data_IF_187780123948
#
_entry.id   IF_187780123948
#
_cell.length_a   1.000
_cell.length_b   1.000
_cell.length_c   1.000
_cell.angle_alpha   90.00
_cell.angle_beta   90.00
_cell.angle_gamma   90.00
#
_symmetry.space_group_name_H-M   'P 1'
#
loop_
_entity.id
_entity.type
_entity.pdbx_description
1 polymer ?
#
# COMPACT_ATOMS: atom_id res chain seq x y z
N UNK A 1 -6.16 -0.02 12.52
CA UNK A 1 -4.60 -0.77 13.73
C UNK A 1 -4.49 0.12 14.61
N UNK A 2 -4.48 -0.28 15.94
CA UNK A 2 -3.63 0.59 17.11
C UNK A 2 -2.44 -0.02 16.92
N UNK A 3 -1.64 1.06 16.81
CA UNK A 3 0.08 1.12 16.40
C UNK A 3 0.65 1.12 17.81
N UNK A 4 -0.20 1.33 18.92
CA UNK A 4 0.58 1.52 20.40
C UNK A 4 0.39 -0.28 20.69
N UNK A 5 -0.86 -0.37 20.64
CA UNK A 5 -1.17 -1.99 20.98
C UNK A 5 -0.79 -2.96 19.88
N UNK A 6 -0.54 -2.60 18.97
CA UNK A 6 -0.19 -3.93 18.02
C UNK A 6 -1.66 -4.45 17.47
N UNK A 7 -2.49 -4.21 17.79
CA UNK A 7 -3.77 -5.03 17.63
C UNK A 7 -5.05 -4.49 16.36
N UNK A 8 -5.26 -5.32 15.49
CA UNK A 8 -6.68 -5.34 14.70
C UNK A 8 -7.46 -4.93 15.45
N UNK A 9 -8.25 -3.93 15.65
CA UNK A 9 -9.39 -3.46 16.22
C UNK A 9 -10.52 -3.48 14.76
N UNK A 10 -11.79 -4.55 15.35
CA UNK A 10 -13.02 -4.40 14.41
C UNK A 10 -13.76 -2.76 15.08
N UNK A 11 -13.96 -1.95 14.63
CA UNK A 11 -15.36 -0.82 14.83
C UNK A 11 -16.87 -1.14 14.55
N UNK A 12 -17.51 -2.04 15.18
CA UNK A 12 -19.34 -1.94 14.66
C UNK A 12 -19.76 -0.25 15.04
N UNK A 13 -20.69 0.02 14.10
CA UNK A 13 -21.23 1.56 14.15
C UNK A 13 -21.43 1.75 15.09
N UNK A 14 -21.85 0.75 16.40
CA UNK A 14 -22.75 1.04 17.87
C UNK A 14 -21.50 1.04 18.53
N UNK A 15 -20.48 1.11 18.20
CA UNK A 15 -19.54 1.70 19.71
C UNK A 15 -18.67 0.46 20.17
N UNK A 16 -19.16 -0.66 19.89
CA UNK A 16 -18.65 -2.17 20.65
C UNK A 16 -17.20 -2.28 19.84
N UNK A 17 -16.35 -2.87 20.58
CA UNK A 17 -14.86 -2.38 20.02
C UNK A 17 -14.61 -4.26 20.15
N UNK A 18 -14.08 -4.54 19.12
CA UNK A 18 -13.48 -6.23 19.01
C UNK A 18 -12.14 -6.20 19.17
N UNK A 19 -11.08 -7.05 19.46
CA UNK A 19 -9.76 -7.10 18.79
C UNK A 19 -10.51 -8.31 18.29
N UNK A 20 -9.48 -8.61 16.86
CA UNK A 20 -9.43 -10.03 15.90
C UNK A 20 -8.09 -10.67 15.88
N UNK A 21 -7.15 -9.81 15.99
CA UNK A 21 -5.80 -10.36 15.67
C UNK A 21 -4.68 -9.26 16.49
N UNK A 22 -3.56 -10.33 17.20
CA UNK A 22 -2.33 -8.94 17.65
C UNK A 22 -2.69 -9.00 18.99
N UNK A 23 -1.38 -8.21 19.34
CA UNK A 23 -1.31 -8.36 21.20
C UNK A 23 0.11 -7.68 21.66
N UNK A 24 0.51 -7.16 22.38
CA UNK A 24 1.98 -6.96 23.08
C UNK A 24 2.59 -8.09 23.29
N UNK A 25 3.46 -9.32 22.66
CA UNK A 25 4.31 -9.83 22.35
C UNK A 25 5.81 -9.79 21.58
N UNK A 26 6.75 -9.68 22.12
CA UNK A 26 8.21 -9.56 20.97
C UNK A 26 8.81 -10.89 20.02
N UNK A 27 7.83 -11.88 21.04
CA UNK A 27 8.10 -13.34 19.76
C UNK A 27 7.27 -13.47 18.91
N UNK A 28 7.67 -14.19 17.89
CA UNK A 28 7.56 -13.88 16.42
C UNK A 28 6.48 -15.13 16.50
N UNK A 29 5.48 -15.11 17.37
CA UNK A 29 4.20 -16.48 17.02
C UNK A 29 3.79 -15.83 16.08
N UNK A 30 2.58 -16.97 15.50
CA UNK A 30 1.90 -16.57 13.88
C UNK A 30 0.58 -15.65 14.66
N UNK A 31 -0.06 -15.31 15.33
CA UNK A 31 -0.70 -15.16 16.10
C UNK A 31 -0.36 -13.38 16.34
N UNK A 32 1.09 -13.20 16.26
CA UNK A 32 1.17 -12.06 16.88
C UNK A 32 1.62 -10.79 15.73
N UNK A 33 1.53 -9.96 15.57
CA UNK A 33 1.36 -8.74 13.80
C UNK A 33 2.27 -7.58 14.96
N UNK A 34 3.55 -7.14 14.51
CA UNK A 34 4.56 -6.55 14.68
C UNK A 34 4.57 -5.20 13.92
N UNK A 35 4.21 -3.78 14.25
CA UNK A 35 4.70 -2.82 13.47
C UNK A 35 3.79 -3.12 11.95
N UNK A 36 2.67 -2.78 12.34
CA UNK A 36 1.39 -2.59 10.96
C UNK A 36 1.07 -1.84 10.60
N UNK A 37 2.09 -1.79 8.91
CA UNK A 37 1.88 -0.70 7.81
C UNK A 37 0.43 -0.59 7.23
N UNK A 38 0.24 -1.62 6.57
CA UNK A 38 -1.37 -1.20 5.61
C UNK A 38 -2.05 -2.67 6.06
N UNK A 39 -3.27 -2.36 6.28
CA UNK A 39 -4.57 -3.24 6.05
C UNK A 39 -5.48 -3.39 4.89
N UNK A 40 -5.78 -4.56 4.63
CA UNK A 40 -6.73 -4.71 3.58
C UNK A 40 -7.86 -5.33 3.73
N UNK A 41 -9.18 -5.39 3.98
CA UNK A 41 -10.55 -6.27 4.15
C UNK A 41 -10.49 -6.74 2.84
N UNK A 42 -11.16 -7.90 2.79
CA UNK A 42 -11.63 -9.15 1.80
C UNK A 42 -13.39 -8.47 1.24
N UNK A 43 -13.82 -8.30 -0.06
CA UNK A 43 -14.72 -7.99 -0.27
C UNK A 43 -15.97 -8.95 0.78
N UNK A 44 -16.36 -9.63 1.49
CA UNK A 44 -16.93 -10.59 2.62
C UNK A 44 -16.86 -9.89 3.67
N UNK A 45 -15.43 -9.19 4.00
CA UNK A 45 -14.97 -8.51 4.89
C UNK A 45 -14.84 -9.89 6.11
N UNK A 46 -14.50 -11.37 5.33
CA UNK A 46 -14.33 -12.24 6.28
C UNK A 46 -12.81 -12.65 6.88
N UNK A 47 -11.95 -11.73 6.07
CA UNK A 47 -10.40 -11.82 6.39
C UNK A 47 -10.08 -10.37 6.21
N UNK A 48 -9.30 -10.16 7.50
CA UNK A 48 -8.07 -8.72 6.87
C UNK A 48 -6.22 -9.39 6.76
N UNK A 49 -5.88 -8.68 5.45
CA UNK A 49 -4.88 -9.07 5.45
C UNK A 49 -3.95 -7.92 6.09
N UNK A 50 -2.41 -8.06 6.50
CA UNK A 50 -2.01 -7.00 6.92
C UNK A 50 -0.39 -7.57 6.64
N UNK A 51 0.22 -6.42 6.27
CA UNK A 51 1.78 -5.92 6.37
C UNK A 51 2.12 -6.13 7.94
N UNK A 52 2.42 -7.72 8.08
CA UNK A 52 3.72 -7.67 9.40
C UNK A 52 4.89 -7.47 9.21
N UNK A 53 5.31 -6.02 9.01
CA UNK A 53 6.86 -4.89 8.64
C UNK A 53 7.83 -5.97 9.39
N UNK A 54 7.92 -5.83 10.94
CA UNK A 54 9.23 -6.35 11.62
C UNK A 54 9.53 -8.00 11.46
N UNK A 55 8.35 -8.68 10.90
CA UNK A 55 8.25 -10.00 11.28
C UNK A 55 8.64 -10.51 9.43
N UNK A 56 8.87 -9.46 8.51
CA UNK A 56 9.09 -9.63 7.04
C UNK A 56 7.87 -10.39 6.34
N UNK A 57 6.56 -10.52 6.77
CA UNK A 57 5.47 -11.22 6.44
C UNK A 57 4.26 -10.60 6.09
N UNK A 58 3.47 -11.38 5.56
CA UNK A 58 2.16 -11.01 5.25
C UNK A 58 1.36 -12.01 5.57
N UNK A 59 0.32 -11.20 6.35
CA UNK A 59 -0.72 -12.43 7.27
C UNK A 59 -1.88 -12.22 6.71
N UNK A 60 -2.82 -13.27 6.52
CA UNK A 60 -4.44 -13.67 6.42
C UNK A 60 -4.84 -13.39 8.00
N UNK A 61 -5.83 -12.42 8.36
CA UNK A 61 -6.43 -12.92 9.77
C UNK A 61 -7.90 -13.55 9.31
N UNK A 62 -8.21 -13.58 10.29
CA UNK A 62 -9.72 -14.12 10.64
C UNK A 62 -10.45 -12.76 11.04
N UNK A 63 -11.43 -12.51 10.39
CA UNK A 63 -12.42 -11.83 10.91
C UNK A 63 -13.88 -12.02 11.85
N UNK A 64 -13.98 -13.11 11.79
CA UNK A 64 -15.01 -14.37 12.40
C UNK A 64 -14.56 -15.22 13.31
N UNK A 65 -13.23 -15.66 13.25
CA UNK A 65 -12.86 -16.20 14.47
C UNK A 65 -11.15 -15.90 15.22
N UNK A 66 -11.03 -15.49 16.16
CA UNK A 66 -10.29 -14.73 17.20
C UNK A 66 -8.84 -15.53 17.04
N UNK A 67 -7.67 -15.04 16.39
CA UNK A 67 -6.47 -15.45 16.71
C UNK A 67 -6.19 -16.44 15.41
N UNK A 68 -7.34 -16.59 14.63
CA UNK A 68 -6.72 -17.17 13.26
C UNK A 68 -5.91 -16.53 12.24
N UNK A 69 -4.63 -16.69 12.18
CA UNK A 69 -3.65 -16.07 11.31
C UNK A 69 -2.81 -17.16 10.14
N UNK A 70 -3.07 -16.93 9.31
CA UNK A 70 -2.18 -17.35 8.18
C UNK A 70 -0.69 -16.74 7.34
N UNK A 71 0.22 -17.36 7.62
CA UNK A 71 0.97 -16.48 6.68
C UNK A 71 0.68 -16.34 4.90
N UNK A 72 0.37 -15.38 4.23
CA UNK A 72 0.49 -15.81 2.56
C UNK A 72 1.47 -15.13 1.89
N UNK A 73 2.41 -14.46 2.60
CA UNK A 73 3.87 -14.48 1.47
C UNK A 73 4.96 -13.96 2.81
N UNK A 74 5.92 -14.07 2.32
CA UNK A 74 7.50 -13.79 3.48
C UNK A 74 7.22 -15.07 3.79
N UNK A 75 9.19 -15.56 4.32
CA UNK A 75 9.37 -16.51 5.80
C UNK A 75 9.98 -15.28 6.65
N UNK A 76 10.45 -16.03 7.59
CA UNK A 76 10.54 -15.05 8.99
C UNK A 76 12.53 -14.60 8.70
N UNK A 77 12.83 -14.06 8.65
CA UNK A 77 14.10 -13.01 8.55
C UNK A 77 13.87 -12.71 7.14
N UNK A 78 15.44 -11.71 7.05
CA UNK A 78 15.58 -10.71 5.62
C UNK A 78 16.12 -11.86 4.73
N UNK A 79 15.69 -11.26 3.36
CA UNK A 79 16.03 -12.23 2.53
C UNK A 79 15.29 -11.54 0.88
N UNK A 80 16.38 -11.73 0.09
CA UNK A 80 15.59 -11.36 -1.39
C UNK A 80 15.54 -12.05 -2.40
N UNK A 81 15.19 -13.41 -1.89
CA UNK A 81 14.62 -14.85 -2.81
C UNK A 81 13.32 -14.19 -2.92
N UNK A 82 12.86 -15.40 -3.85
CA UNK A 82 11.21 -15.20 -4.78
C UNK A 82 10.03 -15.24 -3.21
N UNK A 83 11.00 -16.12 -1.92
CA UNK A 83 10.09 -16.31 -0.77
C UNK A 83 9.92 -15.67 0.31
N UNK A 84 11.04 -14.46 0.19
CA UNK A 84 11.28 -13.55 1.29
C UNK A 84 10.81 -12.53 1.00
N UNK A 85 10.74 -11.67 2.14
CA UNK A 85 10.48 -10.40 2.28
C UNK A 85 11.26 -9.50 2.73
N UNK A 86 11.55 -8.16 2.93
CA UNK A 86 11.79 -7.69 3.93
C UNK A 86 10.64 -6.17 3.80
N UNK A 87 10.80 -5.63 5.14
CA UNK A 87 10.02 -4.48 5.64
C UNK A 87 8.74 -4.21 4.46
N UNK A 88 7.97 -5.30 4.14
CA UNK A 88 6.84 -5.82 3.02
C UNK A 88 5.61 -4.46 3.89
N UNK A 89 5.36 -3.17 3.06
CA UNK A 89 4.57 -1.97 3.36
C UNK A 89 3.07 -1.66 2.94
N UNK A 90 3.35 -1.35 1.36
CA UNK A 90 2.01 -1.91 1.21
C UNK A 90 1.50 -3.37 0.51
N UNK A 91 0.15 -3.30 0.75
CA UNK A 91 -0.30 -4.36 0.14
C UNK A 91 -1.89 -3.86 -0.72
N UNK A 92 -2.33 -4.74 -1.68
CA UNK A 92 -3.24 -4.46 -2.18
C UNK A 92 -3.91 -5.94 -3.23
N UNK A 93 -5.51 -5.88 -3.11
CA UNK A 93 -5.54 -6.80 -3.47
C UNK A 93 -6.91 -6.69 -4.54
N UNK A 94 -6.84 -7.27 -6.00
CA UNK A 94 -7.62 -7.37 -6.81
C UNK A 94 -7.77 -8.64 -7.29
N UNK A 95 -9.28 -9.30 -7.23
CA UNK A 95 -9.43 -10.33 -7.61
C UNK A 95 -8.87 -11.83 -6.89
N UNK A 96 -8.39 -12.89 -7.15
CA UNK A 96 -7.37 -13.92 -6.61
C UNK A 96 -6.17 -13.04 -7.02
N UNK A 97 -5.56 -12.17 -7.12
CA UNK A 97 -4.03 -11.58 -6.40
C UNK A 97 -3.89 -10.57 -5.20
N UNK A 98 -2.85 -11.43 -4.89
CA UNK A 98 -2.32 -10.17 -3.91
C UNK A 98 -1.36 -9.73 -4.51
N UNK A 99 -0.70 -8.41 -4.08
CA UNK A 99 -0.20 -7.51 -4.44
C UNK A 99 0.97 -6.70 -3.58
N UNK A 100 2.31 -6.73 -3.48
CA UNK A 100 3.07 -6.52 -2.09
C UNK A 100 4.45 -5.80 -2.51
N UNK A 101 4.33 -4.20 -1.94
CA UNK A 101 5.29 -3.85 -1.98
C UNK A 101 6.42 -4.09 -1.30
N UNK A 102 7.42 -5.04 -1.61
CA UNK A 102 8.94 -5.43 -0.37
C UNK A 102 9.50 -4.03 -0.50
N UNK A 103 9.28 -3.61 0.15
CA UNK A 103 10.00 -2.09 0.49
C UNK A 103 11.20 -2.06 -0.05
N UNK A 104 12.16 -3.42 1.43
CA UNK A 104 13.08 -3.39 1.80
C UNK A 104 13.91 -3.87 0.38
N UNK A 105 12.95 -4.80 -0.37
CA UNK A 105 14.23 -5.38 -1.46
C UNK A 105 13.42 -4.23 -2.84
N UNK A 106 13.07 -3.47 -2.74
CA UNK A 106 12.88 -2.22 -3.99
C UNK A 106 11.60 -2.80 -4.64
N UNK A 107 10.90 -3.64 -4.92
CA UNK A 107 9.84 -4.56 -5.43
C UNK A 107 8.93 -4.72 -5.23
N UNK A 108 8.27 -4.85 -6.41
CA UNK A 108 6.48 -5.48 -6.59
C UNK A 108 6.39 -6.64 -6.54
N UNK A 109 6.10 -7.97 -5.77
CA UNK A 109 5.55 -8.66 -5.91
C UNK A 109 3.96 -9.23 -6.05
N UNK A 110 3.55 -10.32 -6.51
CA UNK A 110 2.34 -10.76 -6.77
C UNK A 110 1.89 -12.20 -6.09
N UNK A 111 1.31 -12.56 -5.36
CA UNK A 111 0.85 -13.60 -4.97
C UNK A 111 -0.40 -14.23 -5.69
N UNK A 112 -0.72 -15.26 -6.36
CA UNK A 112 -1.72 -15.84 -6.49
C UNK A 112 -2.47 -16.72 -5.64
N UNK A 113 -3.85 -16.45 -4.82
CA UNK A 113 -4.18 -16.63 -3.72
C UNK A 113 -4.45 -18.29 -3.50
N UNK A 114 -4.92 -18.30 -4.87
CA UNK A 114 -5.54 -19.93 -4.88
C UNK A 114 -4.83 -21.43 -4.75
N UNK A 115 -3.37 -20.76 -5.68
CA UNK A 115 -2.10 -21.41 -5.94
C UNK A 115 -0.72 -21.42 -5.10
N UNK A 116 -0.71 -20.45 -4.53
CA UNK A 116 0.59 -19.79 -3.57
C UNK A 116 1.13 -19.36 -4.28
N UNK A 117 1.32 -19.42 -5.46
CA UNK A 117 2.34 -18.86 -7.01
C UNK A 117 2.61 -17.97 -6.51
N UNK A 118 4.09 -17.35 -6.39
CA UNK A 118 4.75 -15.77 -6.45
C UNK A 118 5.55 -15.61 -7.97
N UNK A 119 5.05 -14.38 -7.78
CA UNK A 119 6.36 -13.93 -9.03
C UNK A 119 6.49 -12.11 -8.84
N UNK A 120 7.04 -11.86 -9.48
CA UNK A 120 7.99 -10.24 -9.70
C UNK A 120 6.95 -9.54 -10.42
N UNK A 121 6.23 -8.65 -9.90
CA UNK A 121 5.84 -8.07 -11.29
C UNK A 121 6.49 -6.81 -11.82
N UNK A 122 7.41 -6.59 -10.24
CA UNK A 122 8.27 -4.88 -11.06
C UNK A 122 9.41 -5.07 -9.97
N UNK A 123 10.41 -5.50 -10.85
CA UNK A 123 12.05 -5.45 -10.03
C UNK A 123 12.52 -3.97 -9.35
N UNK A 124 12.97 -4.33 -8.63
CA UNK A 124 14.10 -2.57 -8.06
C UNK A 124 15.43 -3.33 -8.41
N UNK A 125 16.24 -1.95 -7.84
CA UNK A 125 18.11 -1.39 -8.60
C UNK A 125 18.38 -2.65 -8.86
N UNK A 126 18.51 -3.79 -8.19
CA UNK A 126 19.53 -4.81 -8.59
C UNK A 126 18.99 -5.55 -10.18
N UNK A 127 18.20 -5.09 -10.79
CA UNK A 127 17.64 -6.01 -12.36
C UNK A 127 18.29 -5.45 -13.41
N UNK A 128 18.42 -6.27 -14.00
CA UNK A 128 19.31 -5.27 -15.85
C UNK A 128 18.34 -4.82 -16.44
N UNK A 129 16.71 -4.87 -15.86
CA UNK A 129 16.12 -3.99 -16.31
C UNK A 129 15.94 -2.59 -15.94
N UNK A 130 16.79 -1.71 -16.70
CA UNK A 130 16.59 -0.60 -15.54
C UNK A 130 15.60 0.30 -15.55
N UNK A 131 14.96 0.36 -16.54
CA UNK A 131 13.46 1.33 -17.33
C UNK A 131 12.30 0.91 -15.85
N UNK A 132 12.21 0.10 -15.21
CA UNK A 132 10.90 -0.40 -14.32
C UNK A 132 11.31 -0.36 -12.94
N UNK A 133 12.75 0.28 -12.17
CA UNK A 133 12.94 0.05 -11.36
C UNK A 133 12.52 0.66 -10.15
N UNK A 134 11.62 0.06 -9.18
CA UNK A 134 11.49 0.81 -7.97
C UNK A 134 12.99 0.93 -6.82
N UNK A 135 12.33 1.62 -5.52
CA UNK A 135 13.85 1.64 -4.91
C UNK A 135 13.42 1.53 -3.30
N UNK A 136 12.15 2.03 -3.08
CA UNK A 136 11.37 1.83 -1.57
C UNK A 136 9.72 1.75 -1.90
N UNK A 137 8.89 0.79 -2.20
CA UNK A 137 7.90 1.25 -2.40
C UNK A 137 7.12 1.19 -1.26
N UNK A 138 6.18 1.70 -1.27
CA UNK A 138 5.27 2.45 0.46
C UNK A 138 4.06 1.79 -0.15
N UNK A 139 3.36 2.36 -1.59
CA UNK A 139 1.60 1.91 -1.48
C UNK A 139 1.55 1.62 -3.06
N UNK A 140 0.76 0.48 -3.16
CA UNK A 140 0.20 -0.08 -4.23
C UNK A 140 -1.64 0.53 -4.35
N UNK A 141 -2.18 0.70 -5.30
CA UNK A 141 -3.57 0.90 -5.70
C UNK A 141 -3.63 1.02 -6.98
N UNK A 142 -4.62 0.08 -7.52
CA UNK A 142 -5.19 0.05 -8.73
C UNK A 142 -6.46 1.31 -8.83
N UNK A 143 -6.60 1.71 -10.90
CA UNK A 143 -8.03 1.85 -10.67
C UNK A 143 -8.80 1.33 -10.91
N UNK A 144 -9.93 1.10 -11.00
CA UNK A 144 -11.38 1.10 -11.35
C UNK A 144 -11.64 -0.31 -11.47
N UNK A 145 -10.64 -0.58 -13.19
CA UNK A 145 -10.34 -1.53 -13.78
C UNK A 145 -9.30 -2.39 -13.68
N UNK A 146 -8.70 -1.74 -12.80
CA UNK A 146 -7.71 -2.61 -12.60
C UNK A 146 -6.02 -2.46 -13.89
N UNK A 147 -6.40 -1.65 -14.51
CA UNK A 147 -5.76 -1.37 -16.18
C UNK A 147 -4.49 -0.60 -15.66
N UNK A 148 -4.23 0.25 -14.24
CA UNK A 148 -3.10 0.45 -13.91
C UNK A 148 -2.89 0.18 -12.44
N UNK A 149 -1.67 0.49 -11.72
CA UNK A 149 -1.47 0.55 -10.73
C UNK A 149 -0.64 1.93 -10.38
N UNK A 150 -0.95 2.49 -9.59
CA UNK A 150 -0.30 3.81 -8.94
C UNK A 150 0.65 3.23 -7.70
N UNK A 151 2.19 3.71 -7.75
CA UNK A 151 3.03 3.34 -6.51
C UNK A 151 3.20 4.62 -6.13
N UNK A 152 3.73 4.18 -4.77
CA UNK A 152 4.35 5.50 -4.05
C UNK A 152 5.55 4.68 -3.82
N UNK A 153 6.84 5.70 -4.07
CA UNK A 153 8.30 5.03 -4.26
C UNK A 153 9.30 6.27 -3.85
N UNK A 154 10.00 6.07 -2.65
CA UNK A 154 10.83 7.19 -2.10
C UNK A 154 10.46 7.84 -2.79
N UNK A 155 9.36 9.03 -2.65
CA UNK A 155 8.97 10.29 -2.96
C UNK A 155 8.99 10.40 -4.25
N UNK A 156 8.41 9.45 -5.61
CA UNK A 156 7.76 9.40 -6.59
C UNK A 156 6.68 9.19 -7.12
N UNK A 157 5.72 8.96 -7.49
CA UNK A 157 4.46 8.29 -7.84
C UNK A 157 4.37 8.04 -9.35
N UNK A 158 4.66 6.58 -9.64
CA UNK A 158 4.63 5.65 -10.51
C UNK A 158 3.29 5.72 -10.80
N UNK A 159 2.94 5.42 -12.17
CA UNK A 159 1.70 4.71 -12.77
C UNK A 159 2.60 3.50 -13.48
N UNK A 160 2.10 2.24 -13.19
CA UNK A 160 2.39 0.85 -13.61
C UNK A 160 1.43 0.63 -15.01
N UNK A 161 1.63 0.51 -16.40
CA UNK A 161 0.74 0.23 -16.96
C UNK A 161 0.51 -1.43 -17.69
N UNK A 162 -0.09 -1.87 -17.41
CA UNK A 162 -0.51 -3.27 -17.97
C UNK A 162 -0.51 -3.79 -19.24
N UNK A 163 -1.27 -3.19 -20.22
CA UNK A 163 -2.07 -3.59 -21.61
C UNK A 163 -0.29 -2.86 -22.11
N UNK A 164 0.52 -2.09 -21.48
CA UNK A 164 1.84 -1.87 -22.33
C UNK A 164 3.12 -2.04 -21.43
N UNK A 165 3.00 -2.80 -20.66
CA UNK A 165 4.06 -2.96 -19.56
C UNK A 165 5.02 -2.31 -19.54
N UNK A 166 4.27 -0.75 -19.34
CA UNK A 166 5.32 0.47 -19.03
C UNK A 166 4.93 1.23 -17.60
N UNK A 167 6.12 1.77 -17.25
CA UNK A 167 6.24 2.71 -15.91
C UNK A 167 6.46 3.97 -16.34
N UNK A 168 5.33 4.65 -15.93
CA UNK A 168 5.08 6.25 -16.25
C UNK A 168 5.04 7.40 -14.74
N UNK A 169 5.79 8.04 -15.07
CA UNK A 169 6.46 8.77 -13.48
C UNK A 169 5.32 10.00 -13.78
N UNK A 170 4.79 10.32 -12.27
CA UNK A 170 3.70 11.36 -12.21
C UNK A 170 4.07 12.45 -11.57
N UNK A 171 4.97 11.36 -10.53
CA UNK A 171 5.57 12.96 -9.68
C UNK A 171 7.03 12.48 -9.16
N UNK A 172 7.77 13.64 -9.16
CA UNK A 172 9.08 12.99 -8.75
C UNK A 172 9.67 14.60 -7.63
N UNK A 173 9.18 13.72 -6.57
CA UNK A 173 10.11 14.78 -5.33
C UNK A 173 11.07 14.44 -4.51
N UNK A 174 11.97 13.77 -5.16
CA UNK A 174 12.51 13.03 -4.56
C UNK A 174 14.07 14.01 -4.41
N UNK A 175 14.81 14.59 -3.00
CA UNK A 175 15.70 15.95 -2.56
C UNK A 175 16.59 14.48 -2.07
N UNK A 176 18.04 14.53 -2.74
CA UNK A 176 18.84 13.96 -2.53
C UNK A 176 19.34 13.80 -1.42
N UNK A 177 19.21 14.58 -0.27
CA UNK A 177 19.72 14.51 1.08
C UNK A 177 18.53 14.27 2.68
N UNK A 178 17.29 13.99 1.82
CA UNK A 178 16.17 13.53 3.10
C UNK A 178 15.23 12.38 2.19
N UNK A 179 15.10 11.16 3.00
CA UNK A 179 14.16 10.20 2.35
C UNK A 179 12.90 10.83 1.94
N UNK A 180 12.35 11.92 1.21
CA UNK A 180 11.21 12.11 0.90
C UNK A 180 9.88 10.74 0.65
N UNK A 181 9.38 10.24 1.41
CA UNK A 181 8.27 9.12 1.94
C UNK A 181 7.39 9.76 1.25
N UNK A 182 6.36 9.41 0.52
CA UNK A 182 5.08 9.26 0.00
C UNK A 182 4.35 8.33 0.86
N UNK A 183 3.48 8.21 1.48
CA UNK A 183 2.90 7.16 2.42
C UNK A 183 1.60 6.32 2.10
N UNK A 184 0.64 6.60 1.51
CA UNK A 184 -0.61 6.51 1.15
C UNK A 184 -0.90 7.05 -0.17
N UNK A 185 -1.48 6.37 -0.51
CA UNK A 185 -1.97 6.81 -2.22
C UNK A 185 -3.53 6.48 -2.12
N UNK A 186 -5.07 7.51 -2.28
CA UNK A 186 -6.04 7.50 -2.70
C UNK A 186 -6.29 8.09 -4.19
N UNK A 187 -7.35 6.84 -4.80
CA UNK A 187 -7.97 7.20 -5.65
C UNK A 187 -9.41 8.05 -5.33
N UNK A 188 -10.26 9.08 -6.18
CA UNK A 188 -11.19 9.09 -6.16
C UNK A 188 -12.12 8.79 -6.73
N UNK A 189 -13.62 7.93 -6.55
CA UNK A 189 -14.08 6.96 -7.00
C UNK A 189 -14.12 6.82 -8.91
N UNK A 190 -14.24 7.78 -9.41
CA UNK A 190 -14.10 8.20 -11.10
C UNK A 190 -12.83 7.80 -11.22
N UNK A 191 -11.43 7.49 -10.73
CA UNK A 191 -10.31 7.76 -10.90
C UNK A 191 -9.48 9.14 -11.62
N UNK A 192 -10.81 10.01 -11.18
CA UNK A 192 -9.89 11.25 -11.95
C UNK A 192 -8.69 12.06 -11.50
N UNK A 193 -8.72 12.14 -10.20
CA UNK A 193 -7.80 12.55 -9.56
C UNK A 193 -7.22 11.16 -8.30
N UNK A 194 -5.68 11.35 -8.23
CA UNK A 194 -5.62 10.71 -6.99
C UNK A 194 -4.59 11.80 -5.86
N UNK A 195 -4.84 11.39 -4.86
CA UNK A 195 -4.56 11.95 -3.66
C UNK A 195 -3.13 11.25 -3.11
N UNK A 196 -2.26 11.49 -2.57
CA UNK A 196 -0.95 11.82 -2.12
C UNK A 196 -0.26 12.37 -0.86
N UNK A 197 -0.09 11.50 0.28
CA UNK A 197 0.00 11.75 1.85
C UNK A 197 1.96 12.51 1.51
N UNK A 198 2.33 13.19 1.27
CA UNK A 198 3.81 13.49 1.27
C UNK A 198 3.68 14.36 3.07
N UNK A 199 4.35 12.68 3.78
CA UNK A 199 4.55 13.18 4.96
C UNK A 199 5.80 14.14 5.71
N UNK A 200 6.90 13.84 4.82
CA UNK A 200 7.84 14.71 4.86
C UNK A 200 7.51 16.60 4.91
N UNK A 201 6.65 16.47 3.96
CA UNK A 201 6.66 17.80 3.78
C UNK A 201 5.20 18.14 4.20
N UNK A 202 4.91 17.18 4.61
CA UNK A 202 3.34 17.54 5.42
C UNK A 202 2.25 18.44 4.52
N UNK A 203 2.26 17.81 3.26
CA UNK A 203 0.66 18.32 2.63
C UNK A 203 -0.02 16.91 1.95
N UNK A 204 -0.66 16.76 1.46
CA UNK A 204 -1.59 16.08 0.61
C UNK A 204 -1.03 16.57 -0.84
N UNK A 205 -1.11 16.10 -1.53
CA UNK A 205 -1.00 16.32 -3.12
C UNK A 205 -1.86 15.62 -3.41
N UNK A 206 -2.61 16.76 -4.89
CA UNK A 206 -3.69 16.61 -5.95
C UNK A 206 -3.48 16.51 -7.34
N UNK A 207 -3.13 14.70 -7.33
CA UNK A 207 -2.73 15.07 -8.96
C UNK A 207 -3.73 14.33 -9.99
N UNK A 208 -4.22 15.24 -11.16
CA UNK A 208 -5.00 14.89 -12.04
C UNK A 208 -4.71 13.64 -12.97
N UNK A 209 -4.74 12.62 -12.67
CA UNK A 209 -4.80 11.30 -13.67
C UNK A 209 -5.12 11.29 -14.95
N UNK A 210 -5.90 12.01 -15.27
CA UNK A 210 -6.65 12.48 -16.83
C UNK A 210 -6.10 12.66 -17.63
N UNK A 211 -5.19 13.37 -17.16
CA UNK A 211 -3.75 14.21 -17.90
C UNK A 211 -3.24 12.89 -18.44
N UNK A 212 -2.44 11.98 -17.39
CA UNK A 212 -1.84 11.02 -17.75
C UNK A 212 -2.20 9.90 -18.95
N UNK A 213 -3.65 10.14 -18.81
CA UNK A 213 -4.58 9.70 -19.92
C UNK A 213 -3.99 10.12 -21.26
N UNK A 214 -3.83 11.26 -21.69
CA UNK A 214 -3.81 12.19 -23.02
C UNK A 214 -1.88 12.28 -23.35
N UNK A 215 -1.37 12.60 -22.41
CA UNK A 215 0.27 12.82 -22.27
C UNK A 215 1.13 11.83 -23.17
N UNK A 216 1.13 11.87 -24.38
CA UNK A 216 2.50 10.95 -24.60
C UNK A 216 3.92 11.39 -24.32
N UNK A 217 4.85 10.24 -24.90
CA UNK A 217 5.72 9.82 -24.05
C UNK A 217 7.45 10.76 -23.98
N UNK A 218 6.78 11.90 -23.97
CA UNK A 218 7.98 12.92 -23.56
C UNK A 218 7.45 14.39 -22.58
N UNK A 219 6.63 13.99 -21.98
CA UNK A 219 6.54 14.90 -21.16
C UNK A 219 7.13 15.62 -19.72
N UNK A 220 7.09 16.67 -19.31
CA UNK A 220 7.26 17.30 -18.02
C UNK A 220 6.29 16.07 -17.12
N UNK A 221 7.65 16.25 -15.46
CA UNK A 221 6.24 15.57 -14.62
C UNK A 221 5.31 16.68 -14.27
N UNK A 222 4.22 15.92 -13.57
CA UNK A 222 2.57 16.81 -13.62
C UNK A 222 3.25 17.60 -12.25
N UNK A 223 2.52 18.81 -12.74
CA UNK A 223 2.30 19.33 -11.56
C UNK A 223 1.29 18.99 -10.43
N UNK A 224 1.57 18.96 -9.27
CA UNK A 224 0.91 18.17 -8.24
C UNK A 224 0.28 19.89 -7.34
N UNK A 225 -1.23 19.77 -7.62
CA UNK A 225 -1.62 21.29 -6.65
C UNK A 225 -1.64 20.76 -5.41
N UNK A 226 -0.94 21.93 -4.37
CA UNK A 226 -0.46 21.66 -2.65
C UNK A 226 -1.71 22.46 -2.18
N UNK A 227 -2.22 21.54 -1.44
CA UNK A 227 -3.29 21.93 -0.04
C UNK A 227 -2.29 21.94 1.37
N UNK A 228 -2.21 23.50 2.03
CA UNK A 228 -1.21 23.20 3.04
C UNK A 228 -1.86 23.58 3.99
N UNK A 229 -2.78 22.98 5.12
CA UNK A 229 -3.09 23.39 6.68
C UNK A 229 -2.92 22.43 7.59
N UNK A 230 -2.17 23.32 8.57
CA UNK A 230 -1.71 21.85 9.98
C UNK A 230 -2.83 21.25 10.46
N UNK A 231 -4.17 21.51 10.43
CA UNK A 231 -5.20 20.89 10.90
C UNK A 231 -6.47 20.22 9.89
N UNK A 232 -5.50 19.60 9.00
CA UNK A 232 -6.37 19.39 8.03
C UNK A 232 -5.88 17.77 8.08
N UNK A 233 -4.41 17.53 8.02
CA UNK A 233 -4.18 16.33 8.15
C UNK A 233 -4.71 15.40 8.99
N UNK A 234 -4.96 15.75 10.52
CA UNK A 234 -5.90 14.66 11.31
C UNK A 234 -7.33 14.34 11.38
N UNK A 235 -7.98 16.03 10.77
CA UNK A 235 -9.33 15.22 10.70
C UNK A 235 -9.92 15.06 9.84
N UNK A 236 -8.83 14.76 8.05
CA UNK A 236 -9.45 14.53 6.99
C UNK A 236 -9.46 12.89 6.89
N UNK A 237 -8.55 11.86 8.18
CA UNK A 237 -8.03 10.66 8.11
C UNK A 237 -9.88 9.97 8.71
N UNK A 238 -10.00 10.86 9.70
CA UNK A 238 -11.56 10.28 10.24
C UNK A 238 -12.66 11.05 9.41
N UNK A 239 -12.95 12.16 8.90
CA UNK A 239 -13.46 12.98 8.52
C UNK A 239 -14.05 11.83 6.73
N UNK A 240 -12.88 11.81 5.76
CA UNK A 240 -13.30 10.86 4.81
C UNK A 240 -13.69 9.35 4.95
N UNK A 241 -13.86 8.77 5.70
CA UNK A 241 -14.52 7.92 6.60
C UNK A 241 -16.16 8.14 6.69
N UNK A 242 -16.33 8.75 7.26
CA UNK A 242 -17.75 9.46 7.38
C UNK A 242 -18.70 10.17 6.43
N UNK A 243 -17.80 11.08 5.44
CA UNK A 243 -18.72 12.01 5.06
C UNK A 243 -19.55 10.99 3.49
N UNK A 244 -18.56 9.65 3.06
CA UNK A 244 -19.47 9.11 2.11
C UNK A 244 -20.56 8.33 2.31
N UNK A 245 -20.96 8.12 3.38
CA UNK A 245 -22.18 7.84 4.09
C UNK A 245 -23.35 8.40 3.91
N UNK A 246 -23.47 9.80 3.64
CA UNK A 246 -24.92 10.53 4.10
C UNK A 246 -24.85 11.38 2.55
N UNK A 247 -24.42 10.82 1.36
CA UNK A 247 -24.99 11.49 0.11
C UNK A 247 -25.35 9.75 -0.56
N UNK A 248 -26.82 9.71 0.34
CA UNK A 248 -27.97 8.69 -0.89
C UNK A 248 -29.15 9.49 -0.66
#
# INVERSE_FOLDING_TARGET
MDQQTNEIKKYLLRGSLQTTAGGNGDDAHINQITDCYSLVINSDASYAYVSDLNNNRICRCSLKTLGDVFIIAGRMGLGNELNYLAHPRGIHVIKNHFYVADTGNGRLMQVELNTSQISIVISGSHSSFYRYQLNQPTSIISDQYDKNFYIADQGRILQWRFNVQRMVKLVDNRIASIGNEIYGLKLTENDCYLYATDKLNYRILKINTMISKCIGENSAPMVATTYSSYFACLLLMVVVNITMRFEQ
#
